data_IF_009954238401
#
_entry.id   IF_009954238401
#
_cell.length_a   1.000
_cell.length_b   1.000
_cell.length_c   1.000
_cell.angle_alpha   90.00
_cell.angle_beta   90.00
_cell.angle_gamma   90.00
#
_symmetry.space_group_name_H-M   'P 1'
#
loop_
_entity.id
_entity.type
_entity.pdbx_description
1 polymer ?
#
# COMPACT_ATOMS: atom_id res chain seq x y z
N UNK A 1 29.25 26.94 -49.91
CA UNK A 1 29.92 26.76 -48.18
C UNK A 1 28.46 27.05 -47.35
N UNK A 2 27.57 28.34 -47.76
CA UNK A 2 26.69 29.02 -46.98
C UNK A 2 25.04 27.78 -46.89
N UNK A 3 24.95 26.96 -47.60
CA UNK A 3 23.98 25.66 -47.83
C UNK A 3 24.19 24.87 -47.11
N UNK A 4 25.59 24.34 -46.48
CA UNK A 4 26.10 23.79 -45.69
C UNK A 4 26.32 23.84 -44.18
N UNK A 5 26.06 24.71 -44.18
CA UNK A 5 25.84 25.74 -42.34
C UNK A 5 24.44 25.80 -41.85
N UNK A 6 23.22 25.67 -42.63
CA UNK A 6 21.88 25.39 -42.38
C UNK A 6 21.49 24.45 -42.11
N UNK A 7 22.15 23.30 -43.14
CA UNK A 7 22.11 21.79 -42.38
C UNK A 7 22.38 21.45 -41.03
N UNK A 8 23.62 21.95 -40.95
CA UNK A 8 24.62 21.51 -39.02
C UNK A 8 23.01 22.48 -38.45
N UNK A 9 22.64 23.64 -38.15
CA UNK A 9 22.07 24.61 -37.42
C UNK A 9 20.47 23.59 -37.14
N UNK A 10 20.15 22.97 -38.13
CA UNK A 10 19.02 22.35 -38.11
C UNK A 10 18.84 21.10 -37.12
N UNK A 11 20.46 20.29 -37.23
CA UNK A 11 20.23 19.22 -36.67
C UNK A 11 20.83 18.84 -35.45
N UNK A 12 21.06 20.24 -34.85
CA UNK A 12 21.40 20.54 -33.56
C UNK A 12 20.05 21.25 -32.63
N UNK A 13 19.08 21.19 -33.05
CA UNK A 13 17.94 21.51 -32.68
C UNK A 13 16.65 20.10 -32.34
N UNK A 14 17.37 18.79 -32.99
CA UNK A 14 16.84 17.63 -32.45
C UNK A 14 17.40 16.78 -31.39
N UNK A 15 18.40 17.13 -30.62
CA UNK A 15 18.76 16.80 -29.62
C UNK A 15 17.71 17.36 -28.37
N UNK A 16 16.83 16.59 -28.51
CA UNK A 16 15.83 16.32 -27.27
C UNK A 16 16.32 16.56 -26.34
N UNK A 17 15.57 17.85 -25.46
CA UNK A 17 16.02 17.48 -23.88
C UNK A 17 15.37 16.31 -23.28
N UNK A 18 16.26 15.35 -23.34
CA UNK A 18 15.75 14.10 -22.07
C UNK A 18 15.71 14.65 -20.94
N UNK A 19 14.58 15.15 -20.74
CA UNK A 19 13.90 15.38 -19.52
C UNK A 19 13.77 14.07 -18.30
N UNK A 20 15.14 14.33 -17.70
CA UNK A 20 15.69 13.16 -16.93
C UNK A 20 14.67 12.99 -15.63
N UNK A 21 13.51 12.32 -15.99
CA UNK A 21 12.44 12.07 -14.71
C UNK A 21 13.41 11.60 -13.61
N UNK A 22 13.54 12.58 -12.89
CA UNK A 22 14.09 12.14 -11.56
C UNK A 22 13.16 11.23 -10.85
N UNK A 23 13.75 10.28 -10.32
CA UNK A 23 13.03 9.24 -9.55
C UNK A 23 12.75 8.79 -8.24
N UNK A 24 12.15 9.42 -8.06
CA UNK A 24 12.13 9.68 -6.46
C UNK A 24 11.88 8.19 -6.03
N UNK A 25 12.65 8.12 -4.82
CA UNK A 25 13.22 7.07 -4.25
C UNK A 25 12.69 7.09 -2.76
N UNK A 26 11.62 5.52 -2.70
CA UNK A 26 10.75 5.57 -1.44
C UNK A 26 11.23 5.37 -0.44
N UNK A 27 10.33 6.35 0.90
CA UNK A 27 10.93 6.68 2.18
C UNK A 27 10.27 5.96 3.14
N UNK A 28 9.28 5.05 2.97
CA UNK A 28 8.78 4.21 3.52
C UNK A 28 7.92 3.00 3.03
N UNK A 29 7.10 2.22 3.24
CA UNK A 29 6.44 0.83 2.84
C UNK A 29 5.53 0.49 3.77
N UNK A 30 4.44 0.50 3.06
CA UNK A 30 3.13 -0.20 3.94
C UNK A 30 3.65 -1.80 4.13
N UNK A 31 3.61 -2.10 5.71
CA UNK A 31 3.81 -3.59 5.88
C UNK A 31 2.71 -4.12 6.52
N UNK A 32 1.33 -3.49 7.13
CA UNK A 32 -0.19 -4.22 7.45
C UNK A 32 -0.91 -3.00 6.80
N UNK A 33 -1.94 -3.57 6.56
CA UNK A 33 -3.46 -2.33 6.19
C UNK A 33 -4.59 -3.46 6.62
N UNK A 34 -5.37 -3.06 7.42
CA UNK A 34 -6.53 -3.68 8.22
C UNK A 34 -7.88 -2.30 8.02
N UNK A 35 -8.98 -3.23 7.39
CA UNK A 35 -10.34 -2.35 6.89
C UNK A 35 -9.85 -1.41 6.00
N UNK A 36 -10.54 -0.18 6.01
CA UNK A 36 -10.54 1.34 5.13
C UNK A 36 -9.33 1.67 5.12
N UNK A 37 -8.21 1.48 4.58
CA UNK A 37 -7.13 1.82 4.31
C UNK A 37 -7.02 2.73 3.01
N UNK A 38 -6.67 4.08 3.38
CA UNK A 38 -6.27 4.58 1.34
C UNK A 38 -5.12 5.09 1.55
N UNK A 39 -4.92 5.57 0.24
CA UNK A 39 -3.62 6.19 0.40
C UNK A 39 -3.76 7.17 -1.68
N UNK A 40 -3.42 8.16 -1.06
CA UNK A 40 -3.14 9.01 -1.98
C UNK A 40 -1.64 9.58 -2.44
N UNK A 41 -1.28 9.27 -3.53
CA UNK A 41 -0.08 9.73 -4.11
C UNK A 41 0.05 11.13 -4.62
N UNK A 42 1.19 12.20 -4.09
CA UNK A 42 1.60 13.30 -4.38
C UNK A 42 0.84 13.57 -5.65
N UNK A 43 1.54 13.02 -6.98
CA UNK A 43 1.21 12.82 -8.38
C UNK A 43 -0.39 12.75 -8.85
N UNK A 44 -1.21 12.22 -7.26
CA UNK A 44 -2.35 11.66 -8.36
C UNK A 44 -3.72 12.71 -7.40
N UNK A 45 -4.76 12.73 -8.31
CA UNK A 45 -5.52 13.21 -7.33
C UNK A 45 -6.78 12.49 -6.70
N UNK A 46 -6.97 11.16 -7.09
CA UNK A 46 -7.72 10.25 -6.43
C UNK A 46 -7.09 9.24 -5.44
N UNK A 47 -7.95 9.28 -4.03
CA UNK A 47 -7.61 8.22 -3.00
C UNK A 47 -7.67 6.85 -3.53
N UNK A 48 -6.34 6.04 -3.29
CA UNK A 48 -6.82 4.36 -3.74
C UNK A 48 -6.95 3.61 -2.66
N UNK A 49 -7.20 2.51 -2.61
CA UNK A 49 -7.07 1.76 -1.75
C UNK A 49 -5.86 0.77 -1.20
N UNK A 50 -4.94 0.96 -0.30
CA UNK A 50 -4.01 0.91 0.21
C UNK A 50 -3.85 -0.57 0.18
N UNK A 51 -2.64 -0.89 -0.51
CA UNK A 51 -2.15 -2.15 -0.68
C UNK A 51 -1.08 -2.81 0.44
N UNK A 52 -0.73 -3.96 0.51
CA UNK A 52 0.77 -4.18 1.73
C UNK A 52 1.75 -4.25 0.76
N UNK A 53 2.52 -4.17 1.03
CA UNK A 53 4.29 -4.00 0.31
C UNK A 53 4.60 -2.60 -0.31
N UNK A 54 3.26 -1.60 -0.68
CA UNK A 54 3.07 -0.66 -1.19
C UNK A 54 4.51 0.31 -0.61
N UNK A 55 5.04 0.87 -1.57
CA UNK A 55 6.24 2.10 -1.60
C UNK A 55 5.46 3.60 -1.47
N UNK A 56 5.73 4.50 -0.41
CA UNK A 56 5.57 5.78 0.16
C UNK A 56 6.32 6.41 -0.49
N UNK A 57 6.05 7.88 -0.99
CA UNK A 57 6.53 8.59 -1.66
C UNK A 57 6.36 9.82 -0.66
N UNK A 58 7.47 11.03 -0.79
CA UNK A 58 7.47 11.72 -0.27
C UNK A 58 6.06 12.69 -0.72
N UNK A 59 5.19 13.08 0.15
CA UNK A 59 3.79 14.17 -0.75
C UNK A 59 3.09 12.96 0.06
N UNK A 60 3.13 11.88 -0.53
CA UNK A 60 1.62 11.00 -0.07
C UNK A 60 0.98 11.13 0.93
N UNK A 61 0.02 10.72 0.84
CA UNK A 61 -1.02 11.02 2.00
C UNK A 61 -1.50 9.47 2.27
N UNK A 62 -2.28 9.11 3.69
CA UNK A 62 -2.45 8.18 4.15
C UNK A 62 -4.20 8.03 5.13
N UNK A 63 -5.10 7.60 4.73
CA UNK A 63 -6.19 8.14 5.13
C UNK A 63 -7.20 6.89 5.84
N UNK A 64 -7.16 6.45 7.06
CA UNK A 64 -8.04 5.13 7.36
C UNK A 64 -9.30 5.41 7.72
N UNK A 65 -10.05 4.86 7.99
CA UNK A 65 -11.79 5.06 8.03
C UNK A 65 -12.09 4.77 9.81
N UNK A 66 -13.19 4.35 9.82
CA UNK A 66 -13.57 3.90 10.74
C UNK A 66 -13.42 2.23 11.50
N UNK A 67 -13.04 1.78 10.41
CA UNK A 67 -12.65 0.37 10.99
C UNK A 67 -11.10 0.26 10.19
N UNK A 68 -10.12 1.27 9.99
CA UNK A 68 -9.01 1.11 9.27
C UNK A 68 -7.86 1.22 10.24
N UNK A 69 -6.80 0.14 9.89
CA UNK A 69 -5.83 0.67 10.82
C UNK A 69 -4.81 0.55 9.85
N UNK A 70 -3.50 1.05 9.68
CA UNK A 70 -2.28 0.28 8.84
C UNK A 70 -0.94 0.13 9.85
N UNK A 71 0.10 -0.16 9.26
CA UNK A 71 1.18 -0.13 9.77
C UNK A 71 2.47 -0.11 8.61
N UNK A 72 3.16 1.23 8.46
CA UNK A 72 4.10 1.71 7.75
C UNK A 72 5.10 1.77 8.31
N UNK A 73 6.39 1.32 7.92
CA UNK A 73 7.90 0.89 8.23
C UNK A 73 8.44 2.40 7.07
N UNK A 74 8.92 2.93 7.88
CA UNK A 74 10.73 3.96 6.95
C UNK A 74 12.15 2.97 7.00
N UNK A 75 12.67 3.63 6.02
CA UNK A 75 13.72 3.11 5.07
C UNK A 75 14.40 2.64 6.35
N UNK A 76 14.73 3.56 7.15
CA UNK A 76 15.34 3.75 8.23
C UNK A 76 15.30 2.98 9.90
N UNK A 77 14.03 2.08 9.53
CA UNK A 77 13.46 1.20 10.51
C UNK A 77 12.74 1.33 11.86
N UNK A 78 12.20 3.33 11.29
CA UNK A 78 10.79 3.54 11.91
C UNK A 78 9.80 2.96 11.64
N UNK A 79 8.60 2.92 12.83
CA UNK A 79 7.44 2.21 12.38
C UNK A 79 6.36 3.15 12.96
N UNK A 80 5.81 3.64 11.75
CA UNK A 80 4.32 4.12 12.06
C UNK A 80 2.95 3.38 12.30
N UNK A 81 2.49 3.27 13.55
CA UNK A 81 1.30 2.54 13.47
C UNK A 81 0.22 3.56 13.10
N UNK A 82 -0.81 3.65 12.30
CA UNK A 82 -2.00 4.48 11.95
C UNK A 82 -3.19 3.89 12.67
N UNK A 83 -3.80 4.78 13.48
CA UNK A 83 -4.97 4.00 14.04
C UNK A 83 -6.14 4.35 13.45
N UNK A 84 -7.44 4.17 13.41
CA UNK A 84 -8.75 4.89 13.03
C UNK A 84 -9.16 6.03 12.98
N UNK A 85 -9.88 6.41 11.95
CA UNK A 85 -10.29 7.97 11.43
C UNK A 85 -9.22 8.89 11.80
N UNK A 86 -7.90 8.57 10.89
CA UNK A 86 -6.67 9.05 10.86
C UNK A 86 -6.41 9.42 9.49
N UNK A 87 -6.14 10.88 9.40
CA UNK A 87 -5.13 11.39 8.38
C UNK A 87 -3.94 12.39 7.99
N UNK A 88 -3.12 11.73 7.66
CA UNK A 88 -1.66 11.95 7.63
C UNK A 88 -0.88 12.23 6.25
N UNK A 89 0.01 13.31 5.96
CA UNK A 89 0.84 13.36 4.86
C UNK A 89 2.33 12.99 5.48
N UNK A 90 3.36 12.28 4.26
CA UNK A 90 4.41 12.31 4.25
C UNK A 90 4.76 13.14 4.13
N UNK A 91 6.23 14.18 4.52
CA UNK A 91 6.34 15.48 4.40
C UNK A 91 7.88 15.34 3.46
N UNK A 92 7.92 15.78 2.47
CA UNK A 92 9.33 16.41 2.10
C UNK A 92 9.95 18.05 2.99
N UNK A 93 11.46 17.90 3.22
CA UNK A 93 11.91 19.18 3.65
C UNK A 93 12.88 19.10 2.90
N UNK A 94 13.93 19.91 1.53
CA UNK A 94 14.30 20.29 0.82
C UNK A 94 15.97 20.34 1.70
N UNK A 95 16.19 20.69 2.51
CA UNK A 95 17.37 20.91 2.80
C UNK A 95 17.60 19.49 4.32
N UNK A 96 16.41 18.53 4.17
CA UNK A 96 16.74 17.40 5.31
C UNK A 96 17.93 16.40 4.63
N UNK A 97 18.76 16.10 5.85
CA UNK A 97 19.66 14.99 5.80
C UNK A 97 19.01 13.88 5.21
N UNK A 98 19.27 12.47 4.84
CA UNK A 98 18.91 11.72 4.18
C UNK A 98 17.52 10.57 5.85
N UNK A 99 18.35 11.23 6.62
CA UNK A 99 17.70 10.12 7.86
C UNK A 99 17.32 10.89 8.53
N UNK A 100 16.27 11.90 8.16
CA UNK A 100 15.09 12.65 8.91
C UNK A 100 13.95 12.22 8.33
N UNK A 101 12.90 11.79 9.37
CA UNK A 101 11.60 11.30 8.71
C UNK A 101 10.65 12.70 9.10
N UNK A 102 9.72 12.63 8.31
CA UNK A 102 9.19 13.82 8.97
C UNK A 102 7.33 13.41 8.71
N UNK A 103 6.26 13.84 9.10
CA UNK A 103 4.94 13.51 9.12
C UNK A 103 4.16 14.79 9.49
N UNK A 104 3.15 15.04 8.87
CA UNK A 104 2.56 15.91 8.90
C UNK A 104 0.83 15.05 9.17
N UNK A 105 0.23 15.17 10.83
CA UNK A 105 -0.53 14.82 11.29
C UNK A 105 -1.70 15.81 11.14
N UNK A 106 -3.21 15.31 10.37
CA UNK A 106 -4.04 16.29 9.94
C UNK A 106 -5.18 16.35 11.36
N UNK A 107 -5.23 14.78 11.82
CA UNK A 107 -5.99 14.55 12.77
C UNK A 107 -6.22 13.05 12.68
N UNK A 108 -6.86 12.65 14.02
CA UNK A 108 -6.88 11.17 14.73
C UNK A 108 -5.31 10.56 15.09
N UNK A 109 -4.79 9.51 15.38
CA UNK A 109 -3.94 8.89 16.44
C UNK A 109 -2.91 7.91 15.66
N UNK A 110 -1.86 8.24 15.70
CA UNK A 110 -0.79 7.82 15.79
C UNK A 110 0.30 7.30 16.76
N UNK A 111 0.61 5.82 16.96
CA UNK A 111 1.61 5.19 17.89
C UNK A 111 3.16 5.22 16.78
N UNK A 112 3.95 5.68 16.97
CA UNK A 112 5.31 6.15 16.53
C UNK A 112 6.90 4.84 17.10
N UNK A 113 7.43 4.15 16.46
CA UNK A 113 8.42 3.56 17.29
C UNK A 113 9.70 4.44 16.27
N UNK A 114 10.25 5.00 17.13
CA UNK A 114 11.73 5.66 16.12
C UNK A 114 13.08 4.71 16.58
N UNK A 115 13.31 4.82 15.37
CA UNK A 115 14.92 4.31 15.38
C UNK A 115 15.39 5.33 16.22
N UNK A 116 16.30 4.72 17.15
CA UNK A 116 17.57 5.00 17.87
C UNK A 116 18.56 5.80 17.06
N UNK A 117 19.23 6.80 17.54
CA UNK A 117 19.84 8.07 16.24
C UNK A 117 19.03 8.19 15.30
N UNK A 118 17.92 7.99 14.62
CA UNK A 118 17.09 8.80 13.97
C UNK A 118 16.58 9.72 13.97
N UNK A 119 16.51 10.81 13.53
CA UNK A 119 15.67 12.60 13.53
C UNK A 119 14.23 12.10 12.98
N UNK A 120 13.35 12.32 14.04
CA UNK A 120 11.55 12.11 13.55
C UNK A 120 11.28 13.55 13.71
N UNK A 121 10.34 13.89 13.22
CA UNK A 121 9.14 14.93 13.26
C UNK A 121 7.48 14.45 12.86
N UNK A 122 7.21 15.02 14.01
CA UNK A 122 5.44 14.88 13.70
C UNK A 122 5.04 16.49 13.55
N UNK A 123 4.49 16.99 12.80
CA UNK A 123 3.90 18.45 12.52
C UNK A 123 2.46 18.56 12.73
N UNK A 124 1.90 19.39 13.19
CA UNK A 124 0.48 20.13 13.23
C UNK A 124 0.14 21.12 13.11
N UNK A 125 -1.02 21.69 12.45
CA UNK A 125 -1.56 22.91 12.95
C UNK A 125 -1.40 23.71 14.47
N UNK A 126 -0.95 22.90 15.58
CA UNK A 126 -0.90 22.64 16.64
C UNK A 126 0.56 22.89 17.24
N UNK A 127 1.63 22.11 17.13
CA UNK A 127 2.82 22.30 16.59
C UNK A 127 3.75 21.33 16.41
N UNK A 128 4.99 21.56 16.66
CA UNK A 128 6.32 20.42 16.18
C UNK A 128 6.46 19.85 17.27
N UNK A 129 6.53 18.02 16.74
CA UNK A 129 7.19 16.97 17.92
C UNK A 129 8.31 17.03 17.33
N UNK A 130 9.58 16.90 17.87
CA UNK A 130 11.05 16.55 17.36
C UNK A 130 11.85 15.54 18.12
N UNK A 131 11.79 14.11 17.50
CA UNK A 131 12.36 13.07 18.50
C UNK A 131 13.68 12.48 18.07
N UNK A 132 13.60 11.48 18.81
CA UNK A 132 15.32 11.15 18.51
C UNK A 132 15.43 9.53 19.83
N UNK A 133 15.05 8.26 18.88
CA UNK A 133 14.60 7.13 19.44
C UNK A 133 13.90 7.13 20.87
N UNK A 134 12.41 6.83 20.75
CA UNK A 134 11.64 6.85 21.44
C UNK A 134 10.18 6.30 20.51
N UNK A 135 9.43 5.48 21.79
CA UNK A 135 8.37 5.41 21.70
C UNK A 135 7.25 6.09 22.25
N UNK A 136 6.52 6.45 21.60
CA UNK A 136 5.28 8.05 21.59
C UNK A 136 4.03 7.59 20.74
N UNK A 137 3.13 8.05 21.29
CA UNK A 137 1.54 8.69 20.22
C UNK A 137 1.70 10.17 20.30
N UNK A 138 0.75 10.34 19.30
CA UNK A 138 0.27 11.45 19.05
C UNK A 138 -1.33 11.24 18.47
N UNK A 139 -2.05 12.06 19.40
CA UNK A 139 -3.45 12.16 19.07
C UNK A 139 -4.13 13.66 19.06
N UNK A 140 -4.83 14.11 17.77
CA UNK A 140 -4.75 15.29 17.34
C UNK A 140 -6.41 15.05 17.13
N UNK A 141 -7.54 16.03 17.84
CA UNK A 141 -8.67 16.15 17.76
C UNK A 141 -9.12 17.54 17.87
N UNK A 142 -9.16 18.10 18.99
CA UNK A 142 -9.31 19.44 18.97
C UNK A 142 -8.32 20.15 19.70
N UNK A 143 -7.31 19.46 20.10
CA UNK A 143 -5.83 19.79 20.68
C UNK A 143 -5.20 18.46 20.57
N UNK A 144 -3.56 19.03 20.18
CA UNK A 144 -2.78 17.54 19.58
C UNK A 144 -2.45 17.46 21.26
N UNK A 145 -2.27 15.96 21.55
CA UNK A 145 -1.98 15.27 22.67
C UNK A 145 -0.70 14.35 22.20
N UNK A 146 0.61 14.47 23.11
CA UNK A 146 1.92 13.80 22.81
C UNK A 146 1.83 12.61 24.00
N UNK A 147 2.00 11.51 24.26
CA UNK A 147 1.90 10.65 25.28
C UNK A 147 3.51 10.34 25.09
N UNK A 148 4.44 9.91 25.75
CA UNK A 148 6.35 9.76 25.96
C UNK A 148 5.63 8.35 26.71
N UNK A 149 5.97 7.01 25.79
CA UNK A 149 6.16 6.16 26.26
C UNK A 149 7.20 5.38 26.72
N UNK A 150 8.58 5.70 26.18
CA UNK A 150 9.58 5.54 26.09
C UNK A 150 10.88 6.54 25.22
N UNK A 151 11.36 7.26 25.66
CA UNK A 151 12.70 8.10 25.74
C UNK A 151 12.18 9.85 26.10
N UNK A 152 12.02 10.06 24.67
CA UNK A 152 11.97 11.49 24.88
C UNK A 152 11.05 12.56 23.59
N UNK A 153 10.79 13.33 24.11
CA UNK A 153 10.03 14.32 22.87
C UNK A 153 9.95 15.73 23.33
N UNK A 154 10.46 16.63 22.21
CA UNK A 154 10.90 17.65 22.46
C UNK A 154 9.31 18.63 21.57
N UNK A 155 8.33 19.13 22.14
CA UNK A 155 7.19 19.55 21.80
C UNK A 155 7.48 21.21 21.91
N UNK A 156 7.13 21.43 20.56
CA UNK A 156 7.21 23.16 20.55
C UNK A 156 6.35 23.67 19.66
N UNK A 157 5.61 24.77 19.96
CA UNK A 157 5.05 26.22 19.30
C UNK A 157 5.33 27.34 19.53
N UNK A 158 4.08 28.16 19.05
CA UNK A 158 4.54 29.66 19.03
C UNK A 158 4.99 29.97 20.27
N UNK A 159 4.51 29.56 21.17
CA UNK A 159 4.58 30.30 22.70
C UNK A 159 5.21 29.52 23.69
N UNK A 160 6.29 28.55 23.31
CA UNK A 160 6.57 28.12 24.12
C UNK A 160 7.38 26.80 23.60
N UNK A 161 8.29 25.83 24.44
CA UNK A 161 9.08 24.63 24.04
C UNK A 161 9.22 24.02 25.26
N UNK A 162 8.47 22.88 25.51
CA UNK A 162 8.97 21.40 26.50
C UNK A 162 9.35 20.80 26.37
N UNK A 163 10.16 19.59 27.13
CA UNK A 163 11.22 19.04 26.88
C UNK A 163 10.17 17.86 27.73
N UNK A 164 9.54 16.50 26.95
CA UNK A 164 8.91 15.38 27.61
C UNK A 164 9.45 14.20 27.53
N UNK A 165 9.71 13.78 28.55
CA UNK A 165 10.19 12.12 29.28
C UNK A 165 9.03 10.82 29.17
N UNK A 166 9.77 10.10 29.57
CA UNK A 166 8.64 8.84 29.79
C UNK A 166 7.62 9.16 30.63
N UNK A 167 6.74 8.09 30.40
CA UNK A 167 5.53 8.21 31.10
C UNK A 167 4.85 9.71 31.53
N UNK A 168 4.80 10.62 30.51
CA UNK A 168 4.10 12.09 30.47
C UNK A 168 3.32 12.09 29.04
N UNK A 169 2.36 13.41 29.27
CA UNK A 169 1.35 13.71 28.39
C UNK A 169 1.73 14.87 28.34
N UNK A 170 2.20 15.78 27.01
CA UNK A 170 1.65 17.21 26.41
C UNK A 170 0.70 17.04 26.07
N UNK A 171 -0.26 18.46 26.11
CA UNK A 171 -1.46 18.78 25.82
C UNK A 171 -1.15 19.89 24.92
N UNK A 172 -1.15 20.55 23.86
CA UNK A 172 -0.98 21.49 23.46
C UNK A 172 -2.58 21.73 22.60
N UNK A 173 -2.40 23.08 23.14
CA UNK A 173 -3.29 24.12 22.12
C UNK A 173 -2.96 25.17 21.42
N UNK A 174 -3.83 25.96 20.59
CA UNK A 174 -2.67 27.19 19.61
C UNK A 174 -3.17 28.46 20.41
N UNK A 175 -2.90 28.70 22.15
CA UNK A 175 -3.72 29.63 22.70
C UNK A 175 -2.31 29.81 23.63
N UNK A 176 -1.74 28.71 24.20
CA UNK A 176 -0.71 28.67 25.58
C UNK A 176 0.49 27.84 25.03
N UNK A 177 1.66 27.80 25.52
CA UNK A 177 2.70 27.10 25.65
C UNK A 177 2.31 25.29 25.61
N UNK A 178 2.89 24.79 25.25
CA UNK A 178 2.67 23.20 25.86
C UNK A 178 3.15 23.10 27.00
N UNK A 179 2.12 22.32 27.79
CA UNK A 179 1.70 21.64 28.99
C UNK A 179 1.68 20.31 29.36
N UNK A 180 2.54 20.24 30.01
CA UNK A 180 3.10 18.52 30.36
C UNK A 180 2.77 18.53 31.79
N UNK A 181 2.57 16.91 31.82
CA UNK A 181 1.42 16.40 33.56
C UNK A 181 2.15 14.86 33.07
N UNK A 182 2.44 14.31 34.25
CA UNK A 182 2.72 13.19 34.48
C UNK A 182 1.48 11.84 34.57
N UNK A 183 1.86 10.80 34.03
CA UNK A 183 0.81 10.02 33.95
C UNK A 183 1.10 8.39 34.18
N UNK A 184 0.20 7.63 34.59
CA UNK A 184 0.21 6.13 34.87
C UNK A 184 0.18 5.75 33.09
N UNK A 185 0.92 4.17 33.50
CA UNK A 185 0.61 3.29 32.25
C UNK A 185 -0.95 2.85 31.90
N UNK A 186 -1.52 2.89 33.05
CA UNK A 186 -3.12 2.76 32.37
C UNK A 186 -3.63 4.24 31.83
N UNK A 187 -3.01 5.31 31.35
CA UNK A 187 -3.69 7.19 30.82
C UNK A 187 -2.96 6.77 29.49
N UNK A 188 -2.49 5.79 29.04
CA UNK A 188 -1.95 5.40 27.61
C UNK A 188 -3.01 5.35 26.52
N UNK A 189 -2.95 5.73 25.47
CA UNK A 189 -3.86 5.31 24.63
C UNK A 189 -3.67 3.81 24.16
N UNK A 190 -4.61 3.03 23.72
CA UNK A 190 -4.86 1.65 23.29
C UNK A 190 -3.36 1.28 22.39
N UNK A 191 -2.53 0.36 22.47
CA UNK A 191 -1.78 -0.01 21.25
C UNK A 191 -2.66 -0.34 19.63
N UNK A 192 -1.87 -0.48 18.99
CA UNK A 192 -2.64 -0.47 17.72
C UNK A 192 -2.23 -2.24 17.38
N UNK A 193 -3.23 -3.37 17.67
CA UNK A 193 -3.02 -4.23 17.18
C UNK A 193 -4.15 -4.87 16.15
N UNK A 194 -3.06 -5.87 15.21
CA UNK A 194 -4.01 -6.08 14.28
C UNK A 194 -5.07 -7.73 14.26
N UNK A 195 -5.18 -7.89 15.65
CA UNK A 195 -5.62 -9.09 15.75
C UNK A 195 -6.81 -9.37 15.07
N UNK A 196 -7.47 -10.43 14.61
CA UNK A 196 -8.33 -10.96 13.50
C UNK A 196 -8.66 -12.05 14.32
N UNK A 197 -10.42 -12.05 14.48
CA UNK A 197 -11.26 -13.25 14.31
C UNK A 197 -11.69 -14.39 13.19
N UNK A 198 -10.98 -13.50 12.38
CA UNK A 198 -11.18 -14.82 11.11
C UNK A 198 -9.78 -14.13 10.31
N UNK A 199 -9.87 -15.47 9.02
CA UNK A 199 -8.54 -15.61 8.12
C UNK A 199 -9.12 -15.49 6.79
N UNK A 200 -9.05 -14.91 5.93
CA UNK A 200 -9.24 -14.83 4.53
C UNK A 200 -8.01 -15.95 3.91
N UNK A 201 -8.45 -17.48 3.29
CA UNK A 201 -7.07 -17.90 2.92
C UNK A 201 -7.85 -18.18 1.20
N UNK A 202 -6.93 -18.15 0.21
CA UNK A 202 -6.56 -18.04 -0.91
C UNK A 202 -5.87 -19.10 -1.38
N UNK A 203 -6.60 -19.62 -2.92
CA UNK A 203 -5.73 -20.46 -3.49
C UNK A 203 -5.35 -20.02 -4.63
N UNK A 204 -4.26 -19.31 -4.83
CA UNK A 204 -3.61 -18.52 -5.96
C UNK A 204 -2.30 -19.10 -6.77
N UNK A 205 -2.57 -19.28 -7.82
CA UNK A 205 -1.30 -19.74 -8.59
C UNK A 205 -0.68 -18.57 -8.89
N UNK A 206 0.89 -19.02 -8.09
CA UNK A 206 1.46 -17.94 -8.31
C UNK A 206 2.68 -17.59 -9.82
N UNK A 207 2.68 -18.47 -10.63
CA UNK A 207 2.88 -18.92 -12.44
C UNK A 207 1.76 -18.55 -13.11
N UNK A 208 1.05 -18.09 -14.10
CA UNK A 208 0.51 -18.08 -15.06
C UNK A 208 1.10 -17.64 -16.18
N UNK A 209 0.08 -18.14 -17.04
CA UNK A 209 0.76 -17.05 -18.54
C UNK A 209 -0.37 -15.88 -18.69
N UNK A 210 0.03 -15.09 -19.85
CA UNK A 210 -0.36 -13.83 -20.25
C UNK A 210 -1.55 -14.24 -21.15
N UNK A 211 -2.12 -12.62 -20.53
CA UNK A 211 -3.59 -12.99 -21.64
C UNK A 211 -4.49 -14.15 -21.21
N UNK A 212 -4.33 -15.22 -20.66
CA UNK A 212 -5.03 -16.42 -20.04
C UNK A 212 -6.26 -15.66 -19.02
N UNK A 213 -7.42 -16.64 -18.93
CA UNK A 213 -8.47 -16.08 -17.52
C UNK A 213 -8.08 -17.49 -16.39
N UNK A 214 -7.82 -17.51 -15.15
CA UNK A 214 -7.74 -18.69 -14.01
C UNK A 214 -8.45 -18.11 -13.11
N UNK A 215 -9.03 -19.20 -12.68
CA UNK A 215 -9.92 -19.18 -11.71
C UNK A 215 -9.30 -19.28 -10.22
N UNK A 216 -9.37 -18.16 -9.72
CA UNK A 216 -9.03 -17.88 -8.18
C UNK A 216 -10.35 -18.61 -7.33
N UNK A 217 -10.02 -18.88 -6.14
CA UNK A 217 -10.77 -19.57 -4.78
C UNK A 217 -10.54 -19.53 -3.94
N UNK A 218 -11.38 -19.22 -2.62
CA UNK A 218 -10.79 -18.91 -1.44
C UNK A 218 -12.07 -18.88 -0.55
N UNK A 219 -11.60 -18.70 1.00
CA UNK A 219 -12.66 -19.38 2.17
C UNK A 219 -12.29 -18.10 2.89
N UNK A 220 -13.22 -17.93 4.08
CA UNK A 220 -13.03 -17.70 4.94
C UNK A 220 -13.39 -18.48 6.51
N UNK A 221 -12.63 -18.27 7.31
CA UNK A 221 -12.72 -19.07 8.34
C UNK A 221 -12.20 -18.45 10.15
N UNK A 222 -13.38 -18.83 10.79
CA UNK A 222 -12.57 -18.40 12.27
C UNK A 222 -11.29 -19.04 12.92
N UNK A 223 -10.91 -18.02 13.13
CA UNK A 223 -8.90 -18.59 13.69
C UNK A 223 -9.04 -19.23 14.25
N UNK A 224 -10.16 -19.37 15.77
CA UNK A 224 -10.04 -20.07 16.45
C UNK A 224 -10.37 -21.22 16.32
N UNK A 225 -11.59 -21.78 15.85
CA UNK A 225 -12.23 -23.33 15.91
C UNK A 225 -11.83 -23.49 14.41
N UNK A 226 -11.37 -23.09 13.57
CA UNK A 226 -11.42 -23.10 11.64
C UNK A 226 -12.38 -23.25 10.90
N UNK A 227 -13.59 -23.04 11.47
CA UNK A 227 -15.22 -22.99 10.92
C UNK A 227 -15.02 -22.25 9.85
N UNK A 228 -15.86 -22.30 8.84
CA UNK A 228 -16.28 -21.56 7.87
C UNK A 228 -17.37 -20.17 7.99
N UNK A 229 -16.48 -19.10 8.07
CA UNK A 229 -17.33 -17.90 8.47
C UNK A 229 -18.45 -17.87 7.90
N UNK A 230 -19.62 -17.59 8.06
CA UNK A 230 -20.67 -17.54 7.24
C UNK A 230 -21.66 -16.23 7.48
N UNK A 231 -21.79 -15.30 8.07
CA UNK A 231 -21.91 -14.07 8.34
C UNK A 231 -21.51 -13.25 7.06
N UNK A 232 -22.18 -12.00 6.67
CA UNK A 232 -21.70 -11.41 5.88
C UNK A 232 -20.40 -10.68 5.97
N UNK A 233 -19.89 -10.40 5.02
CA UNK A 233 -18.62 -10.34 5.30
C UNK A 233 -18.20 -9.63 3.51
N UNK A 234 -17.97 -8.75 3.52
CA UNK A 234 -17.28 -7.76 2.04
C UNK A 234 -15.99 -8.01 1.88
N UNK A 235 -15.49 -8.15 1.14
CA UNK A 235 -14.16 -9.01 0.30
C UNK A 235 -14.47 -7.72 -0.81
N UNK A 236 -12.89 -6.98 -0.87
CA UNK A 236 -12.23 -5.72 -1.82
C UNK A 236 -11.58 -6.75 -2.35
N UNK A 237 -11.10 -7.05 -3.94
CA UNK A 237 -10.19 -7.55 -4.71
C UNK A 237 -9.66 -6.22 -5.40
N UNK A 238 -8.13 -5.74 -5.43
CA UNK A 238 -7.90 -4.45 -6.15
C UNK A 238 -6.56 -5.11 -6.55
N UNK A 239 -6.27 -4.77 -7.92
CA UNK A 239 -5.37 -5.56 -9.10
C UNK A 239 -3.97 -4.30 -9.25
N UNK A 240 -3.07 -4.45 -9.60
CA UNK A 240 -1.98 -3.66 -10.28
C UNK A 240 -3.04 -3.34 -11.57
N UNK A 241 -2.24 -2.36 -12.33
CA UNK A 241 -2.66 -1.83 -13.63
C UNK A 241 -2.54 -3.20 -15.01
N UNK A 242 -1.94 -3.99 -15.07
CA UNK A 242 -2.27 -5.14 -15.89
C UNK A 242 -2.70 -6.30 -15.14
N UNK A 243 -3.47 -6.59 -13.91
CA UNK A 243 -4.48 -7.34 -13.67
C UNK A 243 -5.77 -6.87 -13.85
N UNK A 244 -6.82 -7.59 -13.90
CA UNK A 244 -8.07 -7.67 -14.30
C UNK A 244 -8.91 -9.03 -14.07
N UNK A 245 -10.32 -8.76 -13.32
CA UNK A 245 -10.91 -9.41 -13.17
C UNK A 245 -12.60 -9.84 -13.12
N UNK A 246 -13.22 -11.05 -13.36
CA UNK A 246 -14.43 -11.13 -13.69
C UNK A 246 -14.74 -11.75 -12.61
N UNK A 247 -16.33 -11.35 -12.00
CA UNK A 247 -16.82 -12.28 -11.12
C UNK A 247 -17.08 -13.79 -11.36
N UNK A 248 -17.94 -13.78 -12.22
CA UNK A 248 -17.45 -15.21 -13.27
C UNK A 248 -17.95 -15.11 -15.05
N UNK A 249 -17.31 -16.52 -15.28
CA UNK A 249 -17.40 -16.12 -16.83
C UNK A 249 -18.60 -15.59 -18.01
N UNK A 250 -19.85 -15.31 -17.67
CA UNK A 250 -20.79 -14.72 -17.95
C UNK A 250 -20.61 -13.29 -18.23
N UNK A 251 -19.88 -12.42 -17.06
CA UNK A 251 -19.57 -11.29 -17.23
C UNK A 251 -18.68 -11.19 -18.53
N UNK A 252 -19.09 -10.01 -18.93
CA UNK A 252 -17.99 -9.45 -20.52
C UNK A 252 -17.18 -8.13 -19.83
N UNK A 253 -17.69 -7.48 -19.05
CA UNK A 253 -16.42 -6.18 -18.48
C UNK A 253 -15.94 -6.91 -17.39
N UNK A 254 -14.43 -6.55 -17.44
CA UNK A 254 -13.86 -6.67 -16.97
C UNK A 254 -13.23 -5.41 -16.06
N UNK A 255 -12.60 -5.68 -14.60
CA UNK A 255 -12.36 -4.95 -13.74
C UNK A 255 -11.38 -4.57 -13.16
N UNK A 256 -10.35 -3.95 -12.47
CA UNK A 256 -9.06 -3.88 -11.57
C UNK A 256 -9.82 -3.65 -10.34
N UNK A 257 -10.72 -3.65 -9.58
CA UNK A 257 -11.70 -4.05 -8.89
C UNK A 257 -12.63 -4.64 -8.64
N UNK A 258 -12.98 -5.56 -7.54
CA UNK A 258 -14.27 -6.40 -7.59
C UNK A 258 -14.53 -6.69 -6.49
N UNK A 259 -15.75 -6.78 -5.83
CA UNK A 259 -16.57 -6.78 -4.89
C UNK A 259 -17.25 -7.97 -4.68
N UNK A 260 -16.91 -8.90 -3.62
CA UNK A 260 -16.68 -9.84 -3.60
C UNK A 260 -17.68 -10.41 -2.07
N UNK A 261 -18.86 -11.20 -2.10
CA UNK A 261 -19.41 -11.49 -1.13
C UNK A 261 -19.17 -12.98 -0.48
N UNK A 262 -18.47 -13.40 0.55
CA UNK A 262 -18.69 -15.45 0.17
C UNK A 262 -19.84 -15.60 0.60
N UNK A 263 -20.15 -17.19 0.36
CA UNK A 263 -21.53 -17.90 0.26
C UNK A 263 -20.89 -19.23 0.71
N UNK A 264 -21.45 -18.84 2.26
CA UNK A 264 -21.31 -19.92 3.11
C UNK A 264 -19.61 -20.34 3.18
N UNK A 265 -19.03 -19.26 3.32
CA UNK A 265 -17.39 -18.74 3.91
C UNK A 265 -16.70 -19.32 2.58
N UNK A 266 -17.10 -19.32 1.25
CA UNK A 266 -16.56 -19.89 -0.20
C UNK A 266 -16.69 -18.75 -0.86
N UNK A 267 -15.39 -18.12 -1.72
CA UNK A 267 -15.38 -17.46 -2.82
C UNK A 267 -14.98 -17.98 -3.96
N UNK A 268 -14.71 -16.91 -5.22
CA UNK A 268 -13.95 -17.71 -6.44
C UNK A 268 -14.25 -15.75 -7.55
N UNK A 269 -13.40 -15.79 -7.76
CA UNK A 269 -13.75 -14.54 -8.95
C UNK A 269 -12.25 -15.62 -10.21
N UNK A 270 -12.95 -14.84 -11.47
CA UNK A 270 -11.35 -14.99 -12.31
C UNK A 270 -10.69 -14.01 -12.40
N UNK A 271 -9.55 -13.91 -12.38
CA UNK A 271 -8.03 -13.23 -13.03
C UNK A 271 -7.35 -13.40 -14.47
N UNK A 272 -6.86 -12.30 -14.62
CA UNK A 272 -6.14 -12.05 -15.89
C UNK A 272 -4.70 -11.12 -15.52
N UNK A 273 -3.59 -11.68 -16.02
CA UNK A 273 -2.72 -11.05 -16.14
C UNK A 273 -2.26 -10.85 -17.44
N UNK A 274 -1.79 -9.44 -17.51
CA UNK A 274 -1.19 -9.22 -18.88
C UNK A 274 0.14 -9.21 -19.06
N UNK A 275 1.06 -8.97 -18.48
CA UNK A 275 2.39 -8.12 -18.09
C UNK A 275 3.27 -9.20 -16.91
N UNK A 276 4.98 -9.21 -16.83
CA UNK A 276 5.37 -10.15 -15.99
C UNK A 276 4.94 -10.06 -14.82
N UNK A 277 5.18 -9.10 -13.90
CA UNK A 277 5.13 -9.08 -12.68
C UNK A 277 4.17 -8.46 -12.00
N UNK A 278 3.00 -8.76 -11.31
CA UNK A 278 1.86 -7.95 -11.20
C UNK A 278 1.05 -8.67 -9.60
N UNK A 279 0.21 -7.76 -9.32
CA UNK A 279 -0.23 -8.27 -8.03
C UNK A 279 -1.39 -8.06 -7.53
N UNK A 280 -2.48 -8.32 -6.65
CA UNK A 280 -3.51 -8.20 -6.26
C UNK A 280 -3.34 -8.05 -4.50
N UNK A 281 -4.48 -7.39 -4.40
CA UNK A 281 -4.35 -7.29 -2.90
C UNK A 281 -5.62 -7.75 -2.45
N UNK A 282 -5.99 -8.09 -1.71
CA UNK A 282 -7.27 -8.76 -1.18
C UNK A 282 -7.37 -8.07 0.21
N UNK A 283 -8.73 -7.21 0.63
CA UNK A 283 -9.08 -6.48 1.69
C UNK A 283 -10.47 -6.66 2.40
N UNK A 284 -10.88 -6.36 3.42
CA UNK A 284 -11.97 -6.91 4.31
C UNK A 284 -12.17 -5.82 5.59
N UNK A 285 -13.22 -5.41 5.56
CA UNK A 285 -13.45 -4.49 7.38
C UNK A 285 -12.94 -5.47 8.12
N UNK A 286 -12.85 -6.42 8.26
CA UNK A 286 -12.57 -7.39 9.00
C UNK A 286 -11.03 -8.67 9.81
N UNK A 287 -10.78 -7.79 8.17
CA UNK A 287 -9.29 -8.69 8.32
C UNK A 287 -8.19 -7.94 8.05
N UNK A 288 -7.15 -8.18 8.15
CA UNK A 288 -5.38 -7.39 7.42
C UNK A 288 -5.96 -8.23 6.09
N UNK A 289 -5.48 -6.91 5.02
CA UNK A 289 -5.20 -7.26 3.70
C UNK A 289 -4.20 -8.02 3.53
N UNK A 290 -3.78 -9.08 2.51
CA UNK A 290 -3.30 -9.60 2.22
C UNK A 290 -2.88 -9.38 0.25
N UNK A 291 -1.75 -9.08 -0.07
CA UNK A 291 -0.97 -8.78 -1.11
C UNK A 291 -0.42 -10.08 -1.94
N UNK A 292 -1.05 -11.10 -2.84
CA UNK A 292 -0.87 -11.84 -3.65
C UNK A 292 0.35 -11.07 -4.94
N UNK A 293 1.19 -11.97 -5.52
CA UNK A 293 2.25 -11.64 -6.36
C UNK A 293 2.22 -12.43 -7.13
N UNK A 294 2.04 -12.39 -8.99
CA UNK A 294 1.71 -13.09 -10.09
C UNK A 294 3.30 -13.13 -10.61
N UNK A 295 3.56 -13.84 -11.29
CA UNK A 295 4.29 -14.34 -12.43
C UNK A 295 3.70 -14.83 -13.89
N UNK A 296 3.60 -13.53 -14.30
CA UNK A 296 3.05 -13.96 -15.93
C UNK A 296 3.98 -14.42 -16.74
N UNK A 297 4.36 -15.80 -17.23
CA UNK A 297 5.10 -15.66 -18.20
C UNK A 297 4.42 -15.91 -19.83
N UNK A 298 4.84 -15.43 -20.77
CA UNK A 298 4.61 -15.58 -22.09
C UNK A 298 3.82 -16.79 -22.05
N UNK A 299 2.77 -16.97 -23.52
CA UNK A 299 2.33 -18.27 -23.38
C UNK A 299 3.32 -19.30 -23.35
N UNK A 300 2.66 -20.74 -22.57
CA UNK A 300 3.40 -21.71 -22.58
C UNK A 300 3.22 -22.52 -24.31
N UNK A 301 4.61 -22.69 -24.64
CA UNK A 301 4.45 -22.68 -26.56
C UNK A 301 3.43 -24.11 -27.08
N UNK A 302 2.23 -24.48 -26.39
CA UNK A 302 0.96 -25.47 -26.43
C UNK A 302 0.16 -24.58 -27.16
N UNK A 303 0.25 -24.76 -28.53
CA UNK A 303 -0.82 -24.47 -29.44
C UNK A 303 -1.66 -25.81 -30.12
N UNK A 304 -3.26 -26.17 -29.59
CA UNK A 304 -3.66 -26.74 -30.49
C UNK A 304 -3.86 -26.27 -31.47
N UNK A 305 -3.30 -27.09 -32.24
CA UNK A 305 -3.39 -26.68 -34.03
C UNK A 305 -4.00 -27.96 -35.04
N UNK A 306 -4.55 -28.06 -36.14
CA UNK A 306 -4.86 -28.66 -37.07
C UNK A 306 -3.99 -28.42 -37.83
N UNK A 307 -3.29 -29.69 -38.31
CA UNK A 307 -2.22 -29.79 -39.63
C UNK A 307 -3.14 -30.23 -40.53
N UNK A 308 -3.61 -30.02 -41.43
CA UNK A 308 -4.12 -30.49 -42.56
C UNK A 308 -2.64 -30.94 -43.68
N UNK A 309 -3.20 -31.69 -43.97
CA UNK A 309 -2.13 -32.49 -44.73
C UNK A 309 -2.59 -33.63 -45.56
N UNK A 310 -1.45 -33.85 -46.92
CA UNK A 310 -2.15 -34.28 -48.09
C UNK A 310 -1.40 -35.74 -48.07
N UNK A 311 -1.88 -37.20 -47.95
CA UNK A 311 -1.56 -38.66 -47.19
C UNK A 311 -0.73 -39.10 -48.73
N UNK A 312 0.03 -40.37 -48.72
CA UNK A 312 0.49 -40.64 -49.51
C UNK A 312 -0.34 -41.38 -51.35
N UNK A 313 -1.92 -41.59 -50.69
CA UNK A 313 -2.65 -41.91 -51.55
C UNK A 313 -3.51 -40.48 -51.74
N UNK A 314 -3.18 -39.31 -51.49
CA UNK A 314 -3.69 -37.90 -52.12
C UNK A 314 -4.99 -37.70 -51.50
N UNK A 315 -5.24 -38.04 -50.25
CA UNK A 315 -6.39 -37.83 -49.69
C UNK A 315 -5.78 -36.75 -48.61
N UNK A 316 -6.32 -35.56 -48.43
CA UNK A 316 -6.31 -34.44 -47.17
C UNK A 316 -6.87 -35.01 -46.29
N UNK A 317 -5.84 -35.26 -44.90
CA UNK A 317 -6.14 -35.73 -43.77
C UNK A 317 -5.95 -34.45 -43.01
N UNK A 318 -6.44 -34.36 -41.69
CA UNK A 318 -6.10 -33.66 -40.64
C UNK A 318 -6.20 -34.00 -39.45
N UNK A 319 -4.89 -33.85 -38.35
CA UNK A 319 -4.35 -33.74 -37.61
C UNK A 319 -4.78 -32.64 -36.14
N UNK A 320 -5.38 -33.00 -35.27
CA UNK A 320 -5.45 -32.45 -34.05
C UNK A 320 -3.87 -32.45 -33.88
N UNK A 321 -3.11 -31.92 -33.51
CA UNK A 321 -2.17 -31.71 -32.75
C UNK A 321 -1.71 -30.69 -31.66
N UNK A 322 -0.96 -30.93 -30.22
CA UNK A 322 -0.16 -29.95 -29.78
C UNK A 322 0.87 -29.24 -29.89
N UNK A 323 1.54 -28.19 -30.85
CA UNK A 323 2.76 -27.80 -31.08
C UNK A 323 3.10 -27.28 -29.13
N UNK A 324 4.80 -27.93 -29.14
CA UNK A 324 5.35 -27.19 -27.83
C UNK A 324 6.86 -26.77 -28.76
N UNK A 325 6.59 -25.68 -28.52
CA UNK A 325 8.24 -25.47 -28.64
C UNK A 325 8.99 -25.78 -27.70
N UNK A 326 10.35 -26.37 -27.86
CA UNK A 326 11.29 -26.95 -26.80
C UNK A 326 12.16 -25.81 -26.46
N UNK A 327 12.59 -25.70 -25.57
CA UNK A 327 13.61 -24.65 -24.94
C UNK A 327 15.09 -24.85 -25.47
#
# INVERSE_FOLDING_TARGET
MKKIMVLCLALCLLTGAIVSQEKKEPIASVTMAFGEVYIKNSDKKNWEITKVGMYIYEGDKIRTKDTGKAEVMFVNGSIVFIGNDTEMEFLNKEDQTSNQNSLFLFFGSIWNKVTDGSDYNIESVHALATVRGTYFNVSIKDIMQVYVKEGKVDVENQYGKVEAEENTLVNVSKEVAPIIEDISEESFPEEITFDTDIVIETNVITQVFKQEWYKITGIVRNKDDNTLYTEPLEIIVTASDNVWFKKHKKIRKATQSLVIEPKNGRFQFLMLAKEDNENFTISSSKTVSETHYIIANDEPLKKDVLVEFWNAEGQLKRIKTTFEKQQ
#
